data_IF_885343386832
#
_entry.id   IF_885343386832
#
_cell.length_a   1.000
_cell.length_b   1.000
_cell.length_c   1.000
_cell.angle_alpha   90.00
_cell.angle_beta   90.00
_cell.angle_gamma   90.00
#
_symmetry.space_group_name_H-M   'P 1'
#
loop_
_entity.id
_entity.type
_entity.pdbx_description
1 polymer ?
#
# COMPACT_ATOMS: atom_id res chain seq x y z
N UNK A 1 -23.91 8.79 -12.03
CA UNK A 1 -23.03 9.26 -10.93
C UNK A 1 -21.34 9.81 -11.10
N UNK A 2 -20.78 10.25 -10.59
CA UNK A 2 -19.33 10.62 -10.56
C UNK A 2 -18.80 8.69 -10.36
N UNK A 3 -17.85 9.05 -10.53
CA UNK A 3 -16.77 7.36 -10.14
C UNK A 3 -16.68 8.07 -8.49
N UNK A 4 -16.96 7.18 -7.47
CA UNK A 4 -16.51 7.23 -6.00
C UNK A 4 -15.27 6.20 -5.94
N UNK A 5 -14.28 7.00 -6.01
CA UNK A 5 -12.49 6.38 -5.59
C UNK A 5 -12.03 7.09 -4.09
N UNK A 6 -11.81 5.48 -3.42
CA UNK A 6 -11.23 5.88 -2.37
C UNK A 6 -9.68 5.71 -1.85
N UNK A 7 -9.18 6.37 -1.28
CA UNK A 7 -7.12 5.46 -0.69
C UNK A 7 -7.34 6.33 0.02
N UNK A 8 -6.53 5.96 1.27
CA UNK A 8 -6.13 7.24 1.96
C UNK A 8 -5.37 8.16 1.93
N UNK A 9 -5.80 9.22 2.39
CA UNK A 9 -4.87 10.38 1.97
C UNK A 9 -3.41 10.78 2.33
N UNK A 10 -3.07 10.16 3.61
CA UNK A 10 -2.15 10.18 4.36
C UNK A 10 -1.12 8.89 3.65
N UNK A 11 -1.39 8.39 2.79
CA UNK A 11 -0.34 7.06 1.90
C UNK A 11 -0.23 8.07 0.54
N UNK A 12 1.29 8.32 0.30
CA UNK A 12 1.65 9.23 -0.56
C UNK A 12 1.96 8.32 -1.79
N UNK A 13 1.38 7.10 -1.80
CA UNK A 13 1.47 5.80 -3.26
C UNK A 13 0.12 6.28 -3.78
N UNK A 14 -0.79 6.89 -3.36
CA UNK A 14 -1.93 7.57 -3.55
C UNK A 14 -1.42 8.69 -4.60
N UNK A 15 -0.40 9.27 -4.74
CA UNK A 15 -0.67 10.56 -5.49
C UNK A 15 -0.96 10.76 -6.93
N UNK A 16 -0.96 9.88 -7.54
CA UNK A 16 -1.19 9.63 -8.77
C UNK A 16 -2.69 9.56 -8.93
N UNK A 17 -3.30 8.73 -8.21
CA UNK A 17 -4.72 8.46 -8.07
C UNK A 17 -5.68 9.64 -7.31
N UNK A 18 -4.95 10.39 -6.36
CA UNK A 18 -5.53 11.43 -6.02
C UNK A 18 -5.44 12.59 -7.22
N UNK A 19 -4.22 12.98 -7.99
CA UNK A 19 -4.43 13.84 -9.16
C UNK A 19 -5.26 13.19 -9.72
N UNK A 20 -4.81 12.04 -10.54
CA UNK A 20 -6.33 11.41 -11.45
C UNK A 20 -7.91 12.23 -11.33
N UNK A 21 -7.94 11.51 -10.05
CA UNK A 21 -9.80 11.78 -9.51
C UNK A 21 -10.07 13.43 -9.81
N UNK A 22 -9.24 14.39 -8.95
CA UNK A 22 -9.53 15.55 -9.04
C UNK A 22 -9.21 16.13 -10.13
N UNK A 23 -8.82 15.33 -11.26
CA UNK A 23 -8.85 15.90 -13.35
C UNK A 23 -9.93 15.62 -13.65
N UNK A 24 -10.60 14.03 -12.91
CA UNK A 24 -11.98 13.86 -13.56
C UNK A 24 -12.75 13.74 -13.14
N UNK A 25 -13.01 14.26 -11.87
CA UNK A 25 -14.00 14.84 -11.24
C UNK A 25 -14.42 16.09 -10.95
N UNK A 26 -13.33 16.89 -10.28
CA UNK A 26 -12.99 18.32 -9.93
C UNK A 26 -13.37 18.08 -7.76
N UNK A 27 -13.48 16.93 -7.35
CA UNK A 27 -13.32 16.45 -6.55
C UNK A 27 -12.28 15.79 -5.90
N UNK A 28 -11.61 15.88 -4.23
CA UNK A 28 -10.91 15.15 -4.12
C UNK A 28 -11.12 13.44 -3.83
N UNK A 29 -10.16 12.82 -3.97
CA UNK A 29 -10.32 11.49 -3.28
C UNK A 29 -10.67 10.99 -1.94
N UNK A 30 -11.62 9.92 -1.98
CA UNK A 30 -12.60 9.74 -0.66
C UNK A 30 -11.13 9.24 0.19
N UNK A 31 -11.20 9.55 1.42
CA UNK A 31 -10.32 8.99 2.10
C UNK A 31 -11.17 7.65 2.52
N UNK A 32 -10.04 6.56 2.85
CA UNK A 32 -10.44 5.23 3.18
C UNK A 32 -9.74 4.17 1.91
N UNK A 33 -10.24 3.14 1.90
CA UNK A 33 -9.56 1.76 1.95
C UNK A 33 -10.70 1.00 0.98
N UNK A 34 -9.81 -0.82 1.37
CA UNK A 34 -10.30 -1.81 0.30
C UNK A 34 -12.15 -1.90 1.13
N UNK A 35 -12.11 -1.91 2.48
CA UNK A 35 -12.86 -1.77 3.32
C UNK A 35 -14.10 -1.13 2.81
N UNK A 36 -14.08 -0.39 2.44
CA UNK A 36 -15.35 0.74 1.56
C UNK A 36 -15.70 0.50 0.37
N UNK A 37 -14.98 -0.53 -0.96
CA UNK A 37 -15.29 -1.70 -1.47
C UNK A 37 -16.27 -2.70 -2.03
N UNK A 38 -16.35 -2.87 -0.10
CA UNK A 38 -17.07 -4.56 -0.03
C UNK A 38 -18.17 -4.00 1.50
N UNK A 39 -17.54 -2.92 2.30
CA UNK A 39 -19.19 -2.35 2.65
C UNK A 39 -18.67 -2.47 4.06
N UNK A 40 -17.36 -2.81 4.69
CA UNK A 40 -17.21 -3.89 5.80
C UNK A 40 -15.62 -3.96 6.56
N UNK A 41 -15.46 -4.29 7.57
CA UNK A 41 -14.15 -5.02 7.91
C UNK A 41 -13.56 -6.44 6.73
N UNK A 42 -12.36 -6.25 7.30
CA UNK A 42 -11.99 -7.86 7.39
C UNK A 42 -12.68 -8.87 7.09
N UNK A 43 -13.41 -8.86 8.52
CA UNK A 43 -15.03 -9.92 8.83
C UNK A 43 -16.25 -10.19 8.42
N UNK A 44 -16.36 -8.92 7.90
CA UNK A 44 -17.39 -8.18 8.03
C UNK A 44 -18.18 -7.46 8.52
N UNK A 45 -17.74 -7.70 10.16
CA UNK A 45 -18.23 -7.14 11.30
C UNK A 45 -18.58 -6.11 11.26
N UNK A 46 -17.41 -4.76 10.48
CA UNK A 46 -17.59 -3.41 11.04
C UNK A 46 -18.23 -2.67 9.57
N UNK A 47 -19.24 -1.96 9.53
CA UNK A 47 -19.67 -1.15 8.24
C UNK A 47 -18.76 0.32 7.97
N UNK A 48 -18.17 -0.25 7.12
CA UNK A 48 -17.26 1.12 6.45
C UNK A 48 -18.35 2.05 6.64
N UNK A 49 -17.69 3.53 7.15
CA UNK A 49 -18.21 4.62 7.24
C UNK A 49 -18.39 5.22 5.69
N UNK A 50 -19.62 5.40 5.04
CA UNK A 50 -19.78 6.54 3.87
C UNK A 50 -20.57 5.79 3.18
N UNK A 51 -20.20 6.17 1.88
CA UNK A 51 -21.11 5.69 0.49
C UNK A 51 -19.50 4.50 0.00
N UNK A 52 -20.20 3.01 -0.75
CA UNK A 52 -19.71 2.54 -1.34
C UNK A 52 -18.65 2.62 -2.33
N UNK A 53 -17.65 2.54 -2.49
CA UNK A 53 -16.63 2.35 -3.56
C UNK A 53 -16.95 1.84 -4.47
N UNK A 54 -16.46 2.98 -5.85
CA UNK A 54 -16.38 1.95 -6.86
C UNK A 54 -15.06 1.50 -6.98
N UNK A 55 -13.90 2.01 -7.19
CA UNK A 55 -12.40 1.45 -6.97
C UNK A 55 -12.02 2.01 -5.54
N UNK A 56 -11.09 1.34 -5.05
CA UNK A 56 -10.31 1.43 -3.69
C UNK A 56 -9.41 1.07 -4.01
N UNK A 57 -8.36 1.90 -3.49
CA UNK A 57 -6.91 1.77 -3.44
C UNK A 57 -6.28 0.81 -1.70
N UNK A 58 -5.84 -0.02 -2.62
CA UNK A 58 -4.70 -1.29 -1.14
C UNK A 58 -3.78 -1.58 -1.66
N UNK A 59 -3.01 -1.93 -0.89
CA UNK A 59 -1.77 -3.03 -0.93
C UNK A 59 -2.55 -4.90 -0.96
N UNK A 60 -1.51 -5.23 -1.47
CA UNK A 60 -1.81 -6.62 -1.98
C UNK A 60 -2.23 -7.77 -1.00
N UNK A 61 -1.64 -7.65 0.04
CA UNK A 61 -1.91 -8.07 1.42
C UNK A 61 -3.62 -7.85 1.52
N UNK A 62 -4.20 -6.78 1.90
CA UNK A 62 -5.39 -6.34 1.83
C UNK A 62 -6.76 -7.22 0.96
N UNK A 63 -6.42 -6.94 -0.16
CA UNK A 63 -6.82 -7.86 -1.42
C UNK A 63 -6.88 -8.92 -1.11
N UNK A 64 -6.02 -9.85 -0.32
CA UNK A 64 -5.88 -11.52 -0.29
C UNK A 64 -6.82 -11.55 1.16
N UNK A 65 -6.83 -10.34 2.11
CA UNK A 65 -7.61 -10.92 2.96
C UNK A 65 -9.02 -10.28 3.13
N UNK A 66 -9.27 -9.60 2.30
CA UNK A 66 -10.71 -8.95 2.02
C UNK A 66 -10.94 -9.94 0.90
N UNK A 67 -10.73 -10.65 0.07
CA UNK A 67 -10.83 -11.78 -1.08
C UNK A 67 -11.14 -12.89 -0.42
N UNK A 68 -11.18 -13.81 0.73
CA UNK A 68 -11.40 -14.42 1.39
C UNK A 68 -13.46 -14.50 1.82
N UNK A 69 -13.46 -13.70 1.53
CA UNK A 69 -15.30 -13.15 2.09
C UNK A 69 -16.15 -12.90 0.93
N UNK A 70 -15.09 -11.86 0.13
CA UNK A 70 -15.56 -11.54 -0.63
C UNK A 70 -14.75 -11.37 -2.29
N UNK A 71 -14.83 -12.81 -2.66
CA UNK A 71 -14.42 -13.25 -4.08
C UNK A 71 -14.81 -12.76 -5.40
N UNK A 72 -15.35 -11.74 -4.94
CA UNK A 72 -15.63 -11.09 -6.17
C UNK A 72 -15.13 -9.55 -6.52
N UNK A 73 -13.99 -9.60 -5.83
CA UNK A 73 -12.91 -8.13 -5.71
C UNK A 73 -11.96 -8.75 -7.13
N UNK A 74 -12.02 -7.62 -7.77
CA UNK A 74 -10.70 -8.09 -8.64
C UNK A 74 -9.40 -6.85 -8.73
N UNK A 75 -8.43 -7.19 -9.05
CA UNK A 75 -6.96 -6.33 -9.02
C UNK A 75 -7.01 -5.28 -10.07
N UNK A 76 -7.63 -4.30 -10.84
CA UNK A 76 -7.45 -4.06 -11.83
C UNK A 76 -6.01 -3.50 -12.37
N UNK A 77 -4.86 -2.93 -12.04
CA UNK A 77 -3.84 -2.39 -12.06
C UNK A 77 -3.02 -2.01 -11.44
N UNK A 78 -1.11 -2.15 -10.99
CA UNK A 78 -0.72 -1.27 -10.00
C UNK A 78 -0.53 -0.07 -10.11
N UNK A 79 -1.06 1.17 -9.82
CA UNK A 79 -0.62 2.48 -9.75
C UNK A 79 0.70 2.38 -9.29
N UNK A 80 1.00 2.16 -8.09
CA UNK A 80 2.34 2.67 -7.47
C UNK A 80 3.26 1.78 -6.77
N UNK A 81 4.21 1.50 -7.12
CA UNK A 81 5.58 0.87 -6.21
C UNK A 81 6.02 1.31 -5.18
N UNK A 82 6.16 0.91 -3.72
CA UNK A 82 7.30 1.50 -3.24
C UNK A 82 8.22 0.57 -2.47
N UNK A 83 9.04 1.21 -1.69
CA UNK A 83 10.00 0.03 -1.44
C UNK A 83 10.30 0.35 0.84
N UNK A 84 10.13 -0.55 1.17
CA UNK A 84 10.09 -0.81 2.57
C UNK A 84 12.01 -1.03 2.96
N UNK A 85 11.89 -0.49 4.28
CA UNK A 85 13.08 -0.51 4.91
C UNK A 85 13.03 -0.70 6.01
N UNK A 86 13.39 -1.52 6.91
CA UNK A 86 13.82 -1.58 8.56
C UNK A 86 15.28 -0.35 8.67
N UNK A 87 13.91 0.10 9.41
CA UNK A 87 14.78 1.71 10.12
C UNK A 87 15.20 1.26 11.63
N UNK A 88 16.45 1.74 12.04
CA UNK A 88 16.52 0.93 13.25
C UNK A 88 17.61 2.39 14.12
N UNK A 89 17.83 2.23 15.38
CA UNK A 89 18.56 3.09 15.93
C UNK A 89 19.86 2.92 16.59
N UNK A 90 21.06 3.55 15.99
CA UNK A 90 22.34 2.91 16.80
C UNK A 90 22.40 2.95 17.73
N UNK A 91 22.17 4.47 18.86
CA UNK A 91 21.74 4.87 20.28
C UNK A 91 21.00 3.63 20.82
N UNK A 92 20.26 3.16 20.14
CA UNK A 92 19.82 1.65 21.16
C UNK A 92 20.19 0.15 20.47
N UNK A 93 21.49 0.32 19.98
CA UNK A 93 22.28 -1.11 19.57
C UNK A 93 22.15 -1.71 18.93
N UNK A 94 21.14 -1.02 17.55
CA UNK A 94 21.09 -1.65 16.10
C UNK A 94 21.88 -0.97 15.14
N UNK A 95 23.09 -1.44 14.43
CA UNK A 95 23.93 -1.31 13.89
C UNK A 95 24.08 -1.98 12.64
N UNK A 96 23.43 -2.83 12.55
CA UNK A 96 23.22 -4.22 11.77
C UNK A 96 22.49 -5.07 11.82
N UNK A 97 22.39 -6.24 10.72
CA UNK A 97 20.50 -6.78 10.87
C UNK A 97 20.64 -7.61 11.99
N UNK A 98 22.02 -8.11 11.92
CA UNK A 98 22.02 -9.29 12.76
C UNK A 98 21.89 -9.06 14.18
N UNK A 99 21.83 -7.48 14.73
CA UNK A 99 21.28 -6.96 15.85
C UNK A 99 19.76 -6.75 16.53
N UNK A 100 19.19 -6.62 15.71
CA UNK A 100 17.97 -6.86 15.88
C UNK A 100 17.26 -8.48 16.25
N UNK A 101 18.03 -9.67 16.65
CA UNK A 101 17.73 -10.38 17.82
C UNK A 101 17.17 -9.50 19.03
N UNK A 102 16.28 -10.23 19.54
CA UNK A 102 15.35 -10.05 20.86
C UNK A 102 15.38 -7.99 20.62
N UNK A 103 15.33 -7.46 19.65
CA UNK A 103 14.91 -6.00 19.85
C UNK A 103 13.79 -6.54 19.63
N UNK A 104 12.76 -5.01 19.70
CA UNK A 104 11.54 -4.43 19.61
C UNK A 104 11.45 -3.62 18.35
N UNK A 105 10.34 -4.44 17.55
CA UNK A 105 10.01 -4.08 16.47
C UNK A 105 8.78 -3.81 16.21
N UNK A 106 8.54 -2.13 15.84
CA UNK A 106 7.33 -1.27 15.49
C UNK A 106 6.37 -1.84 13.84
N UNK A 107 5.85 -1.69 14.43
CA UNK A 107 4.95 -1.90 12.47
C UNK A 107 3.41 -1.69 12.48
N UNK A 108 2.79 -2.10 11.22
CA UNK A 108 1.25 -1.77 11.63
C UNK A 108 0.75 -3.05 10.94
N UNK A 109 0.21 -3.65 12.22
CA UNK A 109 0.10 -5.46 12.04
C UNK A 109 -0.92 -5.67 11.03
N UNK A 110 -1.09 -6.96 10.36
CA UNK A 110 -1.68 -7.27 9.39
C UNK A 110 -1.63 -6.34 8.25
N UNK A 111 -0.82 -5.85 7.75
CA UNK A 111 -0.50 -5.20 6.67
C UNK A 111 0.38 -5.23 6.04
N UNK A 112 0.79 -5.04 4.93
CA UNK A 112 2.42 -5.37 3.79
C UNK A 112 3.59 -4.77 4.71
N UNK A 113 3.35 -3.77 5.56
CA UNK A 113 4.79 -3.61 6.43
C UNK A 113 4.95 -4.70 6.97
N UNK A 114 4.07 -5.56 8.39
CA UNK A 114 4.64 -6.46 8.50
C UNK A 114 5.31 -7.41 8.17
N UNK A 115 4.31 -8.09 6.66
CA UNK A 115 4.93 -8.90 5.69
C UNK A 115 6.08 -8.85 5.12
N UNK A 116 6.24 -7.58 4.97
CA UNK A 116 8.05 -6.85 4.60
C UNK A 116 8.80 -7.26 5.33
N UNK A 117 8.38 -7.17 7.11
CA UNK A 117 9.07 -7.53 8.31
C UNK A 117 9.66 -9.38 8.30
N UNK A 118 8.24 -9.69 8.45
CA UNK A 118 8.55 -11.25 8.40
C UNK A 118 9.08 -11.23 7.58
N UNK A 119 9.64 -11.47 5.95
CA UNK A 119 10.09 -11.74 4.79
C UNK A 119 11.57 -11.26 4.94
N UNK A 120 11.77 -10.20 5.50
CA UNK A 120 13.21 -10.00 5.54
C UNK A 120 13.60 -9.93 7.00
N UNK A 121 13.38 -10.37 7.76
CA UNK A 121 13.82 -10.82 9.20
C UNK A 121 14.29 -12.85 8.87
N UNK A 122 13.29 -13.14 8.01
CA UNK A 122 13.56 -14.26 7.57
C UNK A 122 15.24 -14.74 6.61
N UNK A 123 15.10 -13.24 5.65
CA UNK A 123 16.38 -13.07 4.60
C UNK A 123 18.03 -12.88 5.44
N UNK A 124 17.06 -12.60 6.97
CA UNK A 124 18.57 -12.31 7.56
C UNK A 124 18.56 -13.81 8.61
N UNK A 125 18.29 -14.33 8.24
CA UNK A 125 17.97 -15.86 8.71
C UNK A 125 17.59 -15.25 10.44
N UNK A 126 16.68 -14.64 10.98
CA UNK A 126 16.13 -14.38 12.17
C UNK A 126 14.20 -14.85 12.18
N UNK A 127 14.54 -15.41 13.36
CA UNK A 127 13.16 -15.78 13.19
C UNK A 127 11.96 -15.03 13.73
N UNK A 128 10.97 -14.66 13.07
CA UNK A 128 10.25 -13.75 13.85
C UNK A 128 9.87 -13.62 15.59
N UNK A 129 10.03 -15.22 15.96
CA UNK A 129 10.11 -15.56 17.51
C UNK A 129 11.61 -14.44 18.35
N UNK A 130 12.21 -14.50 17.65
CA UNK A 130 13.54 -13.78 18.02
C UNK A 130 13.80 -12.53 17.96
N UNK A 131 12.64 -11.79 17.99
CA UNK A 131 12.11 -10.68 18.23
C UNK A 131 11.02 -10.39 18.75
N UNK A 132 10.78 -9.02 19.46
CA UNK A 132 9.65 -8.47 20.02
C UNK A 132 8.10 -7.79 19.02
N UNK A 133 7.78 -8.17 18.03
CA UNK A 133 6.91 -7.38 17.10
C UNK A 133 5.60 -6.20 17.86
N UNK A 134 5.67 -5.02 17.71
CA UNK A 134 4.72 -4.10 18.33
C UNK A 134 4.16 -3.49 17.02
N UNK A 135 2.95 -3.82 17.57
CA UNK A 135 1.49 -3.28 16.61
C UNK A 135 1.32 -1.53 17.19
N UNK A 136 1.74 -0.88 16.34
CA UNK A 136 1.01 0.53 16.94
C UNK A 136 0.24 0.82 15.64
N UNK A 137 -0.30 2.18 16.01
CA UNK A 137 -1.14 2.81 14.92
C UNK A 137 -1.63 4.31 15.83
N UNK A 138 -1.61 4.84 14.81
CA UNK A 138 -1.72 5.05 13.14
C UNK A 138 -0.27 4.99 13.13
N UNK A 139 -0.17 5.18 11.35
CA UNK A 139 1.26 4.99 10.99
C UNK A 139 2.72 6.00 11.51
N UNK A 140 1.88 7.22 11.81
CA UNK A 140 3.05 8.19 12.73
C UNK A 140 3.17 7.64 13.73
N UNK A 141 2.47 6.86 15.03
CA UNK A 141 2.75 6.57 15.77
C UNK A 141 4.44 5.47 15.83
N UNK A 142 3.94 4.60 14.63
CA UNK A 142 5.16 3.87 14.62
C UNK A 142 6.46 4.29 14.67
N UNK A 143 6.45 5.56 13.68
CA UNK A 143 7.60 6.28 13.97
C UNK A 143 8.09 7.01 14.84
N UNK A 144 6.98 7.65 15.87
CA UNK A 144 7.17 8.39 16.78
C UNK A 144 7.79 7.48 17.74
N UNK A 145 7.13 6.16 18.08
CA UNK A 145 7.74 5.09 18.89
C UNK A 145 9.28 4.76 18.63
N UNK A 146 9.49 5.04 17.39
CA UNK A 146 10.77 4.90 17.32
C UNK A 146 12.30 6.60 17.89
N UNK A 147 11.32 7.50 17.75
CA UNK A 147 11.89 8.73 17.99
C UNK A 147 11.95 8.50 19.57
N UNK A 148 11.10 8.19 20.46
CA UNK A 148 11.35 8.40 21.67
C UNK A 148 11.81 7.36 22.32
N UNK A 149 12.34 6.39 21.44
CA UNK A 149 13.25 5.37 22.14
C UNK A 149 12.19 4.19 22.58
N UNK A 150 10.96 3.83 22.76
CA UNK A 150 9.81 3.15 22.75
C UNK A 150 10.41 1.76 22.09
N UNK A 151 10.64 1.55 21.18
CA UNK A 151 11.24 0.45 20.26
C UNK A 151 12.90 0.85 19.22
N UNK A 152 13.12 -0.36 19.28
CA UNK A 152 14.56 -0.36 18.65
C UNK A 152 14.66 -0.10 17.55
N UNK A 153 13.70 -1.03 16.29
CA UNK A 153 13.87 -0.59 14.96
C UNK A 153 12.08 -0.58 14.57
N UNK A 154 11.78 0.04 13.52
CA UNK A 154 10.23 0.14 13.09
C UNK A 154 10.76 -0.11 11.25
N UNK A 155 9.02 -0.99 10.99
CA UNK A 155 8.71 -1.15 9.53
C UNK A 155 7.47 -0.28 9.21
N UNK A 156 7.22 0.40 8.13
CA UNK A 156 6.21 1.57 8.00
C UNK A 156 6.64 2.16 6.33
N UNK A 157 5.49 2.49 5.50
CA UNK A 157 5.17 2.85 4.33
C UNK A 157 5.46 4.67 4.52
N UNK A 158 5.86 5.21 3.54
CA UNK A 158 5.95 6.48 3.03
C UNK A 158 4.65 7.21 3.25
N UNK A 159 4.50 8.29 4.34
CA UNK A 159 6.17 9.50 4.20
C UNK A 159 6.18 9.30 5.63
N UNK A 160 6.10 8.31 6.97
CA UNK A 160 6.57 7.86 7.92
C UNK A 160 7.65 7.18 8.01
N UNK A 161 8.55 6.87 6.77
CA UNK A 161 9.78 6.38 6.98
C UNK A 161 10.57 7.37 6.89
N UNK A 162 10.38 8.27 5.74
CA UNK A 162 11.23 9.83 5.25
C UNK A 162 11.30 10.49 6.77
N UNK A 163 9.82 10.81 7.11
CA UNK A 163 9.95 11.32 8.70
C UNK A 163 10.80 10.95 10.02
N UNK A 164 10.97 9.61 9.92
CA UNK A 164 12.04 9.01 11.00
C UNK A 164 13.29 9.46 10.40
N UNK A 165 13.85 9.67 9.34
CA UNK A 165 15.15 9.35 8.61
C UNK A 165 15.68 10.97 8.52
N UNK A 166 14.55 11.87 8.61
CA UNK A 166 14.87 13.46 8.53
C UNK A 166 14.82 13.64 10.54
N UNK A 167 14.32 13.08 11.48
CA UNK A 167 14.37 13.56 12.64
C UNK A 167 15.59 12.68 13.62
N UNK A 168 15.87 11.85 12.92
CA UNK A 168 17.20 10.87 13.68
C UNK A 168 18.70 10.82 13.22
N UNK A 169 18.22 11.32 11.60
CA UNK A 169 19.83 11.58 10.86
C UNK A 169 21.05 10.36 11.24
N UNK A 170 21.84 10.78 12.08
CA UNK A 170 23.10 10.35 11.92
C UNK A 170 22.34 8.38 13.12
N UNK A 171 21.76 8.92 13.70
CA UNK A 171 21.21 7.98 15.05
C UNK A 171 20.51 6.94 14.13
N UNK A 172 19.89 7.01 12.94
CA UNK A 172 19.30 6.60 12.38
C UNK A 172 20.14 5.00 11.02
N UNK A 173 19.55 3.61 10.85
CA UNK A 173 20.43 2.94 10.14
C UNK A 173 18.97 2.37 9.48
N UNK A 174 19.26 1.82 8.22
CA UNK A 174 18.52 1.36 7.18
C UNK A 174 19.19 0.04 6.74
N UNK A 175 17.99 -0.98 6.69
CA UNK A 175 18.64 -2.64 6.29
C UNK A 175 17.37 -2.93 5.24
N UNK A 176 17.89 -2.90 3.77
CA UNK A 176 16.93 -3.60 3.13
C UNK A 176 17.89 -4.67 2.05
N UNK A 177 17.18 -5.67 1.59
CA UNK A 177 17.55 -6.56 0.60
C UNK A 177 18.01 -5.74 -0.65
N UNK A 178 18.84 -6.31 -2.07
CA UNK A 178 18.63 -5.65 -3.08
C UNK A 178 17.16 -5.95 -3.89
N UNK A 179 16.51 -7.31 -3.63
CA UNK A 179 15.57 -8.12 -3.78
C UNK A 179 14.37 -8.45 -3.33
N UNK A 180 14.50 -7.36 -2.59
CA UNK A 180 13.22 -6.99 -1.27
C UNK A 180 11.83 -6.80 -1.46
N UNK A 181 10.99 -7.47 -1.32
CA UNK A 181 9.55 -7.47 -1.64
C UNK A 181 9.09 -5.62 -1.73
N UNK A 182 8.54 -5.48 -2.36
CA UNK A 182 8.04 -3.95 -3.13
C UNK A 182 6.64 -3.90 -2.69
N UNK A 183 6.31 -2.73 -2.45
CA UNK A 183 5.15 -2.35 -1.65
C UNK A 183 4.76 -2.11 -3.30
N UNK A 184 2.98 -2.86 -3.38
CA UNK A 184 2.50 -3.01 -4.75
C UNK A 184 1.24 -2.00 -4.61
N UNK A 185 0.43 -0.81 -4.74
CA UNK A 185 -0.83 -0.84 -4.25
C UNK A 185 -1.55 -0.32 -5.47
N UNK A 186 -2.45 -1.30 -5.73
CA UNK A 186 -3.52 -1.96 -6.42
C UNK A 186 -4.92 -1.24 -6.52
N UNK A 187 -4.92 -0.74 -7.26
CA UNK A 187 -6.40 -0.41 -7.88
C UNK A 187 -7.30 -1.55 -8.21
N UNK A 188 -8.47 -1.27 -6.90
CA UNK A 188 -9.46 -2.71 -6.62
C UNK A 188 -10.82 -2.30 -6.95
N UNK A 189 -11.77 -2.81 -7.29
CA UNK A 189 -13.05 -2.81 -7.79
C UNK A 189 -13.58 -4.31 -7.84
N UNK A 190 -14.82 -4.43 -7.80
CA UNK A 190 -15.43 -5.53 -7.99
C UNK A 190 -15.97 -6.18 -9.31
N UNK A 191 -16.63 -7.60 -9.63
CA UNK A 191 -17.23 -8.06 -10.96
C UNK A 191 -18.57 -7.62 -11.28
N UNK A 192 -19.43 -7.32 -10.17
CA UNK A 192 -20.63 -6.66 -10.43
C UNK A 192 -20.29 -5.53 -11.19
N UNK A 193 -19.11 -4.46 -11.03
CA UNK A 193 -18.65 -3.51 -11.41
C UNK A 193 -18.20 -3.46 -12.76
N UNK A 194 -17.82 -4.47 -13.14
CA UNK A 194 -17.01 -4.29 -14.31
C UNK A 194 -17.70 -5.01 -15.29
N UNK A 195 -19.24 -5.92 -14.90
CA UNK A 195 -19.76 -5.96 -15.56
C UNK A 195 -21.05 -4.94 -15.81
N UNK A 196 -21.40 -3.87 -15.20
CA UNK A 196 -22.18 -2.82 -15.40
C UNK A 196 -21.40 -1.96 -16.87
N UNK A 197 -22.19 -1.88 -17.94
CA UNK A 197 -21.45 -0.96 -18.54
C UNK A 197 -21.14 0.26 -18.64
N UNK A 198 -22.23 0.61 -17.54
CA UNK A 198 -21.80 2.43 -17.07
C UNK A 198 -21.10 2.78 -16.69
N UNK A 199 -20.12 1.71 -15.29
CA UNK A 199 -19.39 1.44 -14.22
C UNK A 199 -17.94 1.47 -14.71
N UNK A 200 -18.27 0.55 -15.75
CA UNK A 200 -17.28 -0.01 -16.50
C UNK A 200 -16.51 1.30 -17.43
N UNK A 201 -17.22 2.02 -18.07
CA UNK A 201 -17.05 3.32 -18.66
C UNK A 201 -16.25 3.92 -17.61
N UNK A 202 -16.64 4.08 -16.97
CA UNK A 202 -16.28 5.10 -15.76
C UNK A 202 -14.45 4.71 -15.29
N UNK A 203 -14.94 3.38 -14.98
CA UNK A 203 -13.80 2.89 -14.63
C UNK A 203 -12.57 2.63 -15.61
N UNK A 204 -13.05 2.46 -17.06
CA UNK A 204 -11.23 2.84 -18.03
C UNK A 204 -11.12 4.37 -18.13
N UNK A 205 -12.07 5.11 -18.16
CA UNK A 205 -11.83 6.56 -17.99
C UNK A 205 -10.85 7.14 -16.95
N UNK A 206 -11.53 6.29 -15.72
CA UNK A 206 -10.38 6.91 -14.53
C UNK A 206 -8.76 5.93 -14.70
N UNK A 207 -8.97 4.94 -15.67
CA UNK A 207 -7.65 4.09 -15.29
C UNK A 207 -6.85 4.79 -16.73
N UNK A 208 -7.27 5.45 -17.47
CA UNK A 208 -6.32 6.47 -18.17
C UNK A 208 -6.07 7.68 -17.93
N UNK A 209 -6.66 7.87 -16.90
CA UNK A 209 -6.55 9.50 -16.01
C UNK A 209 -5.63 9.27 -15.28
N UNK A 210 -5.54 8.05 -14.26
CA UNK A 210 -4.35 7.65 -13.66
C UNK A 210 -2.82 7.09 -14.20
N UNK A 211 -3.42 6.31 -15.42
CA UNK A 211 -2.06 6.54 -16.37
C UNK A 211 -1.74 7.19 -16.67
N UNK A 212 -1.83 8.80 -17.17
CA UNK A 212 -1.64 9.99 -17.64
C UNK A 212 -0.53 10.82 -16.03
N UNK A 213 -1.56 10.53 -15.04
CA UNK A 213 -1.22 11.35 -13.83
C UNK A 213 0.15 10.57 -13.63
N UNK A 214 0.32 9.72 -13.41
CA UNK A 214 1.41 8.62 -13.00
C UNK A 214 2.68 9.42 -14.00
N UNK A 215 2.14 9.50 -15.15
CA UNK A 215 3.80 10.41 -16.35
C UNK A 215 3.63 11.36 -16.06
N UNK A 216 3.35 12.22 -15.48
CA UNK A 216 3.00 13.57 -14.64
C UNK A 216 3.58 13.74 -13.82
N UNK A 217 4.02 13.11 -12.63
CA UNK A 217 4.49 12.63 -11.07
C UNK A 217 5.65 12.26 -11.71
N UNK A 218 6.04 11.66 -12.73
CA UNK A 218 7.31 11.62 -12.67
C UNK A 218 8.28 12.42 -13.50
N UNK A 219 7.48 12.86 -14.53
CA UNK A 219 8.12 14.46 -15.31
C UNK A 219 7.86 15.94 -13.84
N UNK A 220 6.89 15.99 -13.42
CA UNK A 220 7.00 16.98 -12.36
C UNK A 220 6.07 16.59 -11.27
N UNK A 221 7.02 16.49 -10.54
CA UNK A 221 6.51 15.85 -9.40
C UNK A 221 5.71 16.73 -8.00
N UNK A 222 5.90 18.00 -8.33
CA UNK A 222 5.84 18.80 -7.15
C UNK A 222 4.28 19.56 -7.16
N UNK A 223 3.44 18.69 -8.27
CA UNK A 223 1.95 19.27 -8.18
C UNK A 223 1.82 18.30 -7.68
N UNK A 224 1.84 16.78 -7.84
CA UNK A 224 1.44 15.94 -6.62
C UNK A 224 2.00 16.06 -5.88
N UNK A 225 2.78 16.84 -5.43
CA UNK A 225 3.68 16.79 -3.59
C UNK A 225 2.20 17.94 -2.57
N UNK A 226 2.08 18.98 -3.54
CA UNK A 226 1.35 19.98 -3.18
C UNK A 226 -0.35 19.32 -3.30
N UNK A 227 -0.65 18.33 -3.93
CA UNK A 227 -2.28 17.24 -4.03
C UNK A 227 -2.26 16.90 -2.49
N UNK A 228 -0.59 15.99 -2.91
CA UNK A 228 -0.72 15.03 -1.33
C UNK A 228 -0.54 15.44 -0.17
N UNK A 229 0.45 17.27 0.17
CA UNK A 229 0.38 17.35 1.49
C UNK A 229 -0.91 18.00 1.88
N UNK A 230 -1.54 18.81 0.85
CA UNK A 230 -2.92 19.56 1.25
C UNK A 230 -3.70 18.75 1.39
N UNK A 231 -4.23 17.54 1.02
CA UNK A 231 -4.96 16.17 1.85
C UNK A 231 -4.79 15.47 3.19
N UNK A 232 -3.43 15.20 2.98
CA UNK A 232 -2.43 14.25 3.94
C UNK A 232 -2.25 15.28 5.35
N UNK A 233 -2.40 16.80 5.15
CA UNK A 233 -1.83 17.80 6.20
C UNK A 233 -0.31 17.94 6.37
N UNK A 234 0.71 16.88 5.43
CA UNK A 234 2.01 17.02 6.15
C UNK A 234 2.73 17.98 4.82
N UNK A 235 3.95 18.73 5.51
CA UNK A 235 4.97 19.49 5.08
C UNK A 235 4.70 18.72 3.85
N UNK A 236 4.77 19.99 2.79
CA UNK A 236 5.26 19.65 1.44
C UNK A 236 6.18 19.59 1.22
N UNK A 237 7.47 20.00 1.88
CA UNK A 237 8.77 19.26 1.43
C UNK A 237 9.04 17.98 1.94
N UNK A 238 8.25 17.83 2.96
CA UNK A 238 8.38 15.94 3.18
C UNK A 238 7.82 15.24 1.93
N UNK A 239 6.94 15.68 2.03
CA UNK A 239 5.71 14.97 0.65
C UNK A 239 6.78 14.74 -0.57
N UNK A 240 7.18 16.06 -1.12
CA UNK A 240 7.90 15.64 -2.18
C UNK A 240 9.29 14.80 -2.07
N UNK A 241 9.71 14.80 -1.03
CA UNK A 241 10.86 13.66 -0.52
C UNK A 241 10.72 12.50 -0.30
N UNK A 242 9.08 12.47 -0.46
CA UNK A 242 9.08 10.76 0.10
C UNK A 242 8.26 10.53 -1.08
N UNK A 243 7.95 11.16 -2.10
CA UNK A 243 7.52 10.81 -3.61
C UNK A 243 8.60 10.80 -4.49
N UNK A 244 9.93 11.07 -4.22
CA UNK A 244 10.97 10.69 -4.83
C UNK A 244 11.34 9.22 -4.74
N UNK A 245 11.06 8.41 -3.42
CA UNK A 245 11.18 7.02 -3.43
C UNK A 245 10.10 6.34 -4.09
N UNK A 246 9.05 6.95 -4.69
CA UNK A 246 7.56 5.86 -5.06
C UNK A 246 8.23 5.90 -6.63
N UNK A 247 7.57 4.82 -7.59
CA UNK A 247 7.17 4.71 -8.68
C UNK A 247 5.75 4.34 -8.93
N UNK A 248 5.48 5.45 -9.81
CA UNK A 248 4.27 5.52 -10.27
C UNK A 248 4.11 4.87 -11.56
N UNK A 249 4.05 3.89 -11.37
CA UNK A 249 3.68 2.86 -12.35
C UNK A 249 2.70 2.32 -13.25
N UNK A 250 1.41 2.50 -12.55
CA UNK A 250 0.06 2.56 -13.34
C UNK A 250 0.10 1.22 -14.75
N UNK A 251 0.77 0.35 -14.34
CA UNK A 251 0.75 -1.34 -14.95
C UNK A 251 -0.03 -2.32 -14.04
N UNK A 252 0.19 -3.04 -15.01
CA UNK A 252 -0.13 -4.71 -15.26
C UNK A 252 0.99 -5.20 -14.72
N UNK A 253 1.86 -5.75 -13.34
CA UNK A 253 2.55 -6.20 -12.98
C UNK A 253 2.64 -7.67 -13.38
N UNK A 254 3.92 -7.96 -14.50
CA UNK A 254 4.01 -9.30 -14.57
C UNK A 254 4.06 -10.41 -14.19
N UNK A 255 4.71 -10.38 -12.89
CA UNK A 255 4.56 -11.38 -11.57
C UNK A 255 3.62 -11.23 -10.59
N UNK A 256 2.62 -10.10 -11.42
CA UNK A 256 1.49 -9.96 -9.87
C UNK A 256 0.66 -11.40 -9.28
N UNK A 257 0.52 -12.54 -10.16
CA UNK A 257 0.00 -13.36 -9.80
C UNK A 257 0.98 -14.51 -8.77
N UNK A 258 2.29 -14.40 -9.31
CA UNK A 258 3.47 -15.07 -7.71
C UNK A 258 3.05 -14.20 -7.29
N UNK A 259 2.94 -13.26 -6.94
CA UNK A 259 3.47 -12.40 -5.84
C UNK A 259 2.51 -12.59 -5.20
N UNK A 260 1.12 -12.68 -5.37
CA UNK A 260 -0.22 -13.26 -4.50
C UNK A 260 0.15 -14.58 -3.84
N UNK A 261 0.44 -15.55 -4.59
CA UNK A 261 0.55 -16.76 -4.50
C UNK A 261 1.60 -16.98 -3.24
N UNK A 262 2.49 -15.81 -3.47
CA UNK A 262 3.59 -16.00 -2.08
C UNK A 262 2.79 -15.24 -0.68
N UNK A 263 2.72 -13.98 -0.92
CA UNK A 263 2.06 -13.23 -0.08
C UNK A 263 1.08 -14.40 0.60
N UNK A 264 -0.15 -14.98 0.06
CA UNK A 264 -1.21 -15.64 0.06
C UNK A 264 -0.72 -16.85 1.34
N UNK A 265 0.25 -17.38 1.36
CA UNK A 265 1.02 -18.33 2.18
C UNK A 265 0.87 -17.29 3.68
N UNK A 266 1.32 -16.13 3.77
CA UNK A 266 1.18 -15.51 4.74
C UNK A 266 0.06 -15.26 5.66
N UNK A 267 -1.20 -14.60 4.12
CA UNK A 267 -1.97 -13.90 4.84
C UNK A 267 -3.05 -15.10 5.46
N UNK A 268 -2.59 -16.49 4.52
CA UNK A 268 -3.40 -17.19 5.48
C UNK A 268 -3.03 -17.99 6.37
N UNK A 269 -1.52 -18.14 6.64
CA UNK A 269 -1.00 -18.64 8.43
C UNK A 269 -1.68 -17.41 9.75
N UNK A 270 -1.42 -16.09 9.25
CA UNK A 270 -2.18 -15.36 10.50
C UNK A 270 -3.72 -15.12 10.61
N UNK A 271 -4.32 -15.63 9.30
CA UNK A 271 -5.85 -15.89 9.45
C UNK A 271 -6.17 -17.31 9.89
N UNK A 272 -5.57 -17.99 10.34
CA UNK A 272 -5.16 -19.65 10.77
C UNK A 272 -6.42 -20.25 9.57
N UNK A 273 -5.87 -20.50 8.30
CA UNK A 273 -6.72 -21.01 7.44
C UNK A 273 -5.18 -21.81 6.59
N UNK A 274 -5.85 -22.76 5.49
CA UNK A 274 -5.38 -23.15 4.19
C UNK A 274 -4.83 -22.23 3.47
N UNK A 275 -3.86 -22.00 2.80
CA UNK A 275 -3.58 -21.21 1.73
C UNK A 275 -4.41 -21.37 0.59
N UNK A 276 -4.84 -20.57 -0.83
CA UNK A 276 -5.47 -20.62 -1.84
C UNK A 276 -4.65 -20.97 -2.79
N UNK A 277 -5.21 -21.79 -3.52
CA UNK A 277 -4.11 -22.50 -4.71
C UNK A 277 -3.85 -21.38 -5.61
N UNK A 278 -3.18 -21.08 -6.89
CA UNK A 278 -3.43 -20.55 -7.92
C UNK A 278 -4.07 -19.96 -8.64
N UNK A 279 -4.76 -21.22 -9.11
CA UNK A 279 -6.28 -21.29 -9.65
C UNK A 279 -7.36 -20.44 -8.90
N UNK A 280 -7.51 -20.44 -7.78
CA UNK A 280 -8.17 -20.02 -6.86
C UNK A 280 -7.56 -18.00 -6.73
N UNK A 281 -6.69 -17.61 -6.72
CA UNK A 281 -6.05 -16.20 -6.86
C UNK A 281 -6.28 -15.89 -8.27
N UNK A 282 -6.05 -16.90 -9.10
CA UNK A 282 -6.31 -16.05 -10.59
C UNK A 282 -6.86 -14.87 -11.03
N UNK A 283 -8.66 -15.58 -10.60
CA UNK A 283 -10.00 -14.80 -10.93
C UNK A 283 -9.86 -13.43 -10.28
N UNK A 284 -8.61 -12.83 -9.33
CA UNK A 284 -8.94 -11.57 -8.04
C UNK A 284 -8.44 -10.64 -9.14
N UNK A 285 -7.57 -10.95 -10.35
CA UNK A 285 -6.64 -10.66 -11.29
C UNK A 285 -7.48 -10.42 -12.47
N UNK A 286 -8.28 -8.74 -13.00
CA UNK A 286 -8.73 -8.55 -14.32
C UNK A 286 -8.19 -7.44 -15.01
N UNK A 287 -7.77 -7.73 -15.79
CA UNK A 287 -6.98 -6.87 -16.58
C UNK A 287 -7.64 -6.40 -17.67
N UNK A 288 -8.81 -6.74 -18.16
CA UNK A 288 -9.93 -6.39 -19.13
C UNK A 288 -10.08 -4.60 -19.63
N UNK A 289 -10.55 -4.11 -18.55
CA UNK A 289 -10.79 -2.70 -18.13
C UNK A 289 -9.59 -1.82 -18.16
N UNK A 290 -8.04 -2.08 -18.06
CA UNK A 290 -6.96 -1.87 -18.00
C UNK A 290 -6.74 -1.61 -19.39
N UNK A 291 -6.85 -3.01 -19.97
CA UNK A 291 -6.27 -3.19 -21.84
C UNK A 291 -7.04 -2.53 -22.78
N UNK A 292 -8.68 -2.08 -22.42
CA UNK A 292 -9.21 -1.44 -23.15
C UNK A 292 -9.34 -0.07 -22.89
N UNK A 293 -8.62 0.23 -21.63
CA UNK A 293 -7.97 2.11 -21.53
C UNK A 293 -6.73 2.16 -21.46
N UNK A 294 -6.09 1.48 -22.44
CA UNK A 294 -4.57 1.53 -23.21
C UNK A 294 -4.58 1.58 -24.69
N UNK A 295 -6.09 0.61 -25.02
CA UNK A 295 -6.20 0.30 -26.58
C UNK A 295 -7.09 2.04 -26.82
N UNK A 296 -7.60 2.80 -26.05
CA UNK A 296 -7.61 3.92 -26.37
C UNK A 296 -7.13 5.30 -26.09
N UNK A 297 -5.40 5.08 -26.08
CA UNK A 297 -4.33 6.15 -25.70
C UNK A 297 -3.32 6.45 -26.71
#
# INVERSE_FOLDING_TARGET
MPLNVYGAHRVMENAAVELAVRELTGEDLHDGYIAHLVGGGPDLSAEAPGAVADVAMNADTQLLRYSVARPDIRLLFTATRGHYEILGRRSRGVVSPGDLRGKRIATFLHTSSEYYLATELARYAIAVEDVEVVGVKPELAVTQALIDGEVDAITIWEPATQFAKESLGDDLVSFRHDDAYFLRLGANTTADKLADPVKRAEIIAFIRKVVRASRELQERPVRGAEIAARLSGFDEGLVLRSLATLEFVAHIEPDQLDVLVEQERWVAAEQGREPRTREELAPLIDTSAYEEALAGL
#
